data_IF_568598161125
#
_entry.id   IF_568598161125
#
_cell.length_a   1.000
_cell.length_b   1.000
_cell.length_c   1.000
_cell.angle_alpha   90.00
_cell.angle_beta   90.00
_cell.angle_gamma   90.00
#
_symmetry.space_group_name_H-M   'P 1'
#
loop_
_entity.id
_entity.type
_entity.pdbx_description
1 polymer ?
#
# COMPACT_ATOMS: atom_id res chain seq x y z
N UNK A 1 34.14 -25.17 -4.83
CA UNK A 1 33.09 -25.02 -5.12
C UNK A 1 32.55 -24.81 -3.63
N UNK A 2 32.10 -23.53 -2.95
CA UNK A 2 31.66 -23.31 -1.74
C UNK A 2 30.42 -22.66 -2.19
N UNK A 3 29.19 -23.38 -2.16
CA UNK A 3 28.07 -22.94 -2.23
C UNK A 3 27.33 -22.25 -0.68
N UNK A 4 28.02 -21.01 -0.82
CA UNK A 4 27.58 -19.62 0.10
C UNK A 4 25.55 -19.95 -0.03
N UNK A 5 25.12 -20.66 1.19
CA UNK A 5 23.94 -20.53 1.18
C UNK A 5 23.64 -19.16 2.03
N UNK A 6 23.01 -18.69 1.01
CA UNK A 6 22.12 -17.50 1.50
C UNK A 6 21.09 -17.72 2.30
N UNK A 7 20.94 -17.54 3.49
CA UNK A 7 19.84 -17.08 4.27
C UNK A 7 19.04 -15.70 3.82
N UNK A 8 18.28 -16.93 2.81
CA UNK A 8 16.80 -15.82 2.11
C UNK A 8 16.28 -15.54 3.88
N UNK A 9 16.36 -14.52 4.37
CA UNK A 9 15.08 -13.63 5.01
C UNK A 9 13.60 -14.06 4.11
N UNK A 10 13.11 -14.49 4.81
CA UNK A 10 11.61 -14.89 4.62
C UNK A 10 11.39 -13.71 4.15
N UNK A 11 10.28 -14.12 2.72
CA UNK A 11 9.52 -12.53 1.97
C UNK A 11 9.07 -12.14 3.33
N UNK A 12 8.32 -11.49 4.10
CA UNK A 12 7.94 -10.52 4.52
C UNK A 12 6.15 -10.19 3.29
N UNK A 13 5.69 -11.17 3.77
CA UNK A 13 3.99 -11.40 3.03
C UNK A 13 4.08 -10.32 2.20
N UNK A 14 4.44 -10.37 0.95
CA UNK A 14 4.05 -9.13 -0.21
C UNK A 14 2.53 -8.62 0.19
N UNK A 15 2.45 -7.60 0.91
CA UNK A 15 0.88 -7.04 1.43
C UNK A 15 -0.20 -7.57 0.09
N UNK A 16 -1.23 -8.26 0.63
CA UNK A 16 -2.11 -8.71 -1.11
C UNK A 16 -2.73 -7.13 -1.56
N UNK A 17 -2.65 -7.04 -2.68
CA UNK A 17 -3.22 -6.30 -3.30
C UNK A 17 -4.58 -5.35 -2.58
N UNK A 18 -5.64 -6.67 -2.39
CA UNK A 18 -6.82 -6.23 -2.08
C UNK A 18 -6.73 -5.36 -0.72
N UNK A 19 -5.58 -6.24 0.42
CA UNK A 19 -5.72 -6.05 1.71
C UNK A 19 -4.93 -4.51 1.91
N UNK A 20 -4.26 -3.64 0.57
CA UNK A 20 -3.87 -2.32 0.73
C UNK A 20 -5.21 -1.23 0.53
N UNK A 21 -5.62 -1.79 -0.48
CA UNK A 21 -6.67 -1.02 -1.38
C UNK A 21 -8.22 -1.17 -0.08
N UNK A 22 -8.46 -2.28 0.59
CA UNK A 22 -9.83 -2.32 2.08
C UNK A 22 -9.12 -1.59 2.48
N UNK A 23 -8.05 -1.60 3.10
CA UNK A 23 -7.57 -0.43 4.42
C UNK A 23 -7.29 1.02 3.87
N UNK A 24 -6.84 1.25 2.87
CA UNK A 24 -7.40 2.63 2.45
C UNK A 24 -8.52 3.13 2.34
N UNK A 25 -9.75 2.17 1.80
CA UNK A 25 -11.11 2.37 1.67
C UNK A 25 -12.00 2.81 2.84
N UNK A 26 -10.98 2.69 4.34
CA UNK A 26 -11.91 2.95 5.25
C UNK A 26 -10.94 4.26 6.02
N UNK A 27 -9.76 4.60 5.33
CA UNK A 27 -8.80 5.48 6.19
C UNK A 27 -8.76 6.73 4.82
N UNK A 28 -8.93 7.07 3.68
CA UNK A 28 -8.93 8.06 2.53
C UNK A 28 -9.37 9.21 3.03
N UNK A 29 -10.78 8.99 3.86
CA UNK A 29 -11.31 10.54 4.32
C UNK A 29 -10.27 11.11 5.49
N UNK A 30 -9.73 10.71 5.59
CA UNK A 30 -8.91 10.69 7.32
C UNK A 30 -7.40 11.09 6.56
N UNK A 31 -7.24 11.00 4.80
CA UNK A 31 -5.80 11.43 4.25
C UNK A 31 -5.07 10.14 4.28
N UNK A 32 -5.43 8.97 4.54
CA UNK A 32 -5.07 7.89 3.91
C UNK A 32 -4.55 7.26 5.69
N UNK A 33 -3.93 6.05 5.70
CA UNK A 33 -3.64 5.42 6.78
C UNK A 33 -2.51 5.96 7.94
N UNK A 34 -2.25 6.15 8.73
CA UNK A 34 -1.11 5.97 9.49
C UNK A 34 -0.04 5.41 9.16
N UNK A 35 1.42 6.29 8.94
CA UNK A 35 2.34 5.77 8.54
C UNK A 35 3.18 5.16 9.99
N UNK A 36 3.07 4.47 11.06
CA UNK A 36 3.16 3.56 11.75
C UNK A 36 2.67 2.42 11.55
N UNK A 37 1.44 2.67 11.15
CA UNK A 37 -0.08 1.67 11.19
C UNK A 37 0.14 0.86 9.94
N UNK A 38 0.93 1.51 9.08
CA UNK A 38 1.26 0.70 7.96
C UNK A 38 2.42 0.11 8.28
N UNK A 39 3.49 0.69 8.48
CA UNK A 39 4.82 -0.18 9.00
C UNK A 39 4.27 -1.50 9.69
N UNK A 40 3.64 -1.30 10.56
CA UNK A 40 3.46 -2.34 11.57
C UNK A 40 2.78 -3.32 11.02
N UNK A 41 1.54 -2.91 9.85
CA UNK A 41 0.80 -3.90 9.41
C UNK A 41 1.09 -4.77 8.61
N UNK A 42 2.04 -3.75 6.99
CA UNK A 42 2.50 -4.32 5.78
C UNK A 42 4.12 -4.45 6.17
N UNK A 43 4.68 -3.63 6.81
CA UNK A 43 5.77 -3.56 7.02
C UNK A 43 6.61 -2.89 5.46
N UNK A 44 5.73 -2.12 5.56
CA UNK A 44 6.43 -0.95 4.31
C UNK A 44 6.37 0.21 4.70
N UNK A 45 7.58 0.82 4.14
CA UNK A 45 7.52 2.40 4.02
C UNK A 45 5.76 3.40 3.45
N UNK A 46 5.84 4.43 4.24
CA UNK A 46 4.74 4.86 3.76
C UNK A 46 4.57 5.45 2.03
N UNK A 47 5.72 5.55 1.53
CA UNK A 47 6.37 5.68 0.00
C UNK A 47 6.26 4.58 -0.72
N UNK A 48 6.42 3.41 -0.25
CA UNK A 48 5.92 2.10 -1.08
C UNK A 48 4.63 1.83 -0.90
N UNK A 49 3.80 2.06 0.07
CA UNK A 49 2.67 1.65 0.64
C UNK A 49 1.97 2.56 -0.69
N UNK A 50 1.68 3.80 -0.76
CA UNK A 50 1.13 4.54 -1.33
C UNK A 50 1.62 4.26 -2.89
N UNK A 51 2.46 4.00 -3.65
CA UNK A 51 2.80 2.93 -4.65
C UNK A 51 2.08 2.23 -4.85
N UNK A 52 2.69 0.88 -4.11
CA UNK A 52 1.64 -0.38 -3.99
C UNK A 52 -0.06 -0.16 -4.15
N UNK A 53 -0.55 1.22 -3.45
CA UNK A 53 -2.17 0.76 -3.66
C UNK A 53 -2.56 1.48 -4.89
N UNK A 54 -1.72 2.69 -5.38
CA UNK A 54 -2.02 3.21 -6.89
C UNK A 54 -2.08 2.05 -7.98
N UNK A 55 -0.92 0.77 -7.85
CA UNK A 55 -1.08 0.08 -8.55
C UNK A 55 -2.22 -0.62 -8.07
N UNK A 56 -2.60 -0.96 -7.15
CA UNK A 56 -3.42 -2.05 -6.62
C UNK A 56 -5.06 -1.15 -7.65
N UNK A 57 -5.12 0.03 -7.15
CA UNK A 57 -6.84 0.56 -7.62
C UNK A 57 -7.32 0.13 -8.81
N UNK A 58 -6.51 -0.05 -10.00
CA UNK A 58 -7.00 -0.27 -11.62
C UNK A 58 -6.81 -1.45 -11.46
N UNK A 59 -6.80 -2.34 -10.66
CA UNK A 59 -7.09 -3.96 -10.84
C UNK A 59 -7.75 -4.33 -9.72
N UNK A 60 -8.22 -3.99 -8.35
CA UNK A 60 -8.62 -4.39 -7.46
C UNK A 60 -9.40 -3.02 -6.67
N UNK A 61 -9.76 -2.49 -7.40
CA UNK A 61 -10.79 -0.42 -7.21
C UNK A 61 -12.14 -1.17 -7.43
N UNK A 62 -12.54 -2.43 -8.61
CA UNK A 62 -13.76 -2.20 -8.80
C UNK A 62 -14.79 -2.90 -8.26
N UNK A 63 -14.60 -2.88 -7.15
CA UNK A 63 -15.59 -3.37 -6.35
C UNK A 63 -16.17 -2.25 -5.00
N UNK A 64 -15.05 -0.96 -5.65
CA UNK A 64 -16.02 -0.21 -4.68
C UNK A 64 -16.51 1.06 -5.78
N UNK A 65 -17.01 1.74 -5.20
CA UNK A 65 -17.84 3.04 -5.79
C UNK A 65 -16.66 3.98 -6.59
N UNK A 66 -16.97 4.54 -7.75
CA UNK A 66 -16.54 5.33 -8.42
C UNK A 66 -15.62 6.32 -8.01
N UNK A 67 -16.17 7.10 -7.01
CA UNK A 67 -16.11 8.34 -6.20
C UNK A 67 -15.06 7.90 -5.15
N UNK A 68 -14.78 6.67 -4.01
CA UNK A 68 -14.24 6.29 -3.25
C UNK A 68 -12.83 6.26 -4.06
N UNK A 69 -13.37 5.47 -5.38
CA UNK A 69 -11.32 4.72 -6.00
C UNK A 69 -11.35 6.16 -6.53
N UNK A 70 -11.40 7.45 -6.57
CA UNK A 70 -11.09 8.73 -6.82
C UNK A 70 -10.78 8.92 -5.39
N UNK A 71 -11.38 8.95 -4.83
CA UNK A 71 -10.85 9.38 -2.93
C UNK A 71 -9.22 8.87 -2.52
N UNK A 72 -9.07 7.48 -2.54
CA UNK A 72 -8.22 7.01 -2.51
C UNK A 72 -7.26 7.55 -3.26
N UNK A 73 -7.33 7.23 -4.81
CA UNK A 73 -6.66 7.56 -4.95
C UNK A 73 -5.56 9.13 -5.32
N UNK A 74 -6.74 10.22 -5.17
CA UNK A 74 -6.16 11.44 -4.58
C UNK A 74 -4.93 11.83 -3.11
N UNK A 75 -5.41 10.82 -2.33
CA UNK A 75 -4.76 11.10 -1.16
C UNK A 75 -3.80 10.02 -1.25
N UNK A 76 -3.36 9.32 -2.19
CA UNK A 76 -2.40 8.24 -2.56
C UNK A 76 -1.32 9.10 -3.26
N UNK A 77 -1.65 9.68 -4.44
CA UNK A 77 -1.04 10.92 -4.97
C UNK A 77 -0.34 12.07 -4.18
N UNK A 78 -1.34 13.02 -3.42
CA UNK A 78 -1.12 13.69 -2.40
C UNK A 78 0.14 13.38 -1.15
N UNK A 79 0.13 12.17 -0.56
CA UNK A 79 1.04 11.30 0.41
C UNK A 79 2.09 11.40 -0.39
N UNK A 80 2.57 10.51 -1.54
CA UNK A 80 3.69 10.37 -2.72
C UNK A 80 3.98 11.87 -2.85
N UNK A 81 3.51 13.13 -2.96
CA UNK A 81 4.49 14.48 -3.15
C UNK A 81 4.73 15.04 -2.41
N UNK A 82 4.13 14.54 -1.05
CA UNK A 82 4.71 14.90 0.60
C UNK A 82 6.37 14.66 0.87
N UNK A 83 5.89 12.96 0.01
CA UNK A 83 7.55 12.22 0.64
C UNK A 83 8.49 12.17 -0.47
N UNK A 84 8.27 13.41 -1.29
CA UNK A 84 9.38 13.05 -1.99
C UNK A 84 10.65 14.29 -1.74
#
# INVERSE_FOLDING_TARGET
MTAIRARRGSPVRSAEPDALVEYEAAWYRHGGGADLDIWDRFGLSPREYFAHVLGALDTHGGHLQPATVAGIRSVARRRLWLAS
#
